data_IF_601010165619
#
_entry.id   IF_601010165619
#
_cell.length_a   1.000
_cell.length_b   1.000
_cell.length_c   1.000
_cell.angle_alpha   90.00
_cell.angle_beta   90.00
_cell.angle_gamma   90.00
#
_symmetry.space_group_name_H-M   'P 1'
#
loop_
_entity.id
_entity.type
_entity.pdbx_description
1 polymer ?
#
# COMPACT_ATOMS: atom_id res chain seq x y z
N UNK A 1 8.58 -8.47 5.49
CA UNK A 1 9.35 -8.49 6.76
C UNK A 1 9.51 -10.13 6.74
N UNK A 2 10.08 -10.96 7.40
CA UNK A 2 10.28 -11.94 7.61
C UNK A 2 9.47 -12.89 8.89
N UNK A 3 9.71 -11.89 9.42
CA UNK A 3 9.01 -12.13 10.77
C UNK A 3 7.45 -11.60 10.99
N UNK A 4 6.68 -12.08 11.79
CA UNK A 4 5.16 -11.28 12.31
C UNK A 4 5.56 -10.05 13.02
N UNK A 5 4.76 -9.20 13.18
CA UNK A 5 4.85 -8.34 13.67
C UNK A 5 4.71 -8.40 15.17
N UNK A 6 5.39 -7.59 16.00
CA UNK A 6 5.09 -7.98 17.66
C UNK A 6 4.02 -7.09 17.89
N UNK A 7 3.50 -8.06 19.10
CA UNK A 7 2.63 -8.14 19.60
C UNK A 7 0.55 -7.32 18.92
N UNK A 8 1.15 -8.30 17.42
CA UNK A 8 -0.14 -7.86 16.91
C UNK A 8 -0.34 -9.53 15.88
N UNK A 9 -1.87 -10.00 16.72
CA UNK A 9 -2.26 -11.42 16.34
C UNK A 9 -3.42 -11.41 14.81
N UNK A 10 -3.16 -12.27 13.97
CA UNK A 10 -4.25 -12.39 12.73
C UNK A 10 -5.64 -11.88 13.26
N UNK A 11 -6.27 -12.00 15.11
CA UNK A 11 -7.46 -11.61 14.98
C UNK A 11 -7.78 -10.03 15.26
N UNK A 12 -6.82 -9.43 15.88
CA UNK A 12 -6.64 -7.54 15.84
C UNK A 12 -6.29 -7.29 14.57
N UNK A 13 -5.98 -7.71 14.07
CA UNK A 13 -6.01 -7.33 12.22
C UNK A 13 -7.59 -7.24 11.66
N UNK A 14 -8.13 -8.71 11.53
CA UNK A 14 -9.10 -8.89 11.39
C UNK A 14 -10.59 -7.62 12.13
N UNK A 15 -10.21 -7.56 13.07
CA UNK A 15 -10.89 -6.18 13.76
C UNK A 15 -10.71 -5.73 13.18
N UNK A 16 -9.49 -5.07 12.75
CA UNK A 16 -8.59 -3.57 11.99
C UNK A 16 -9.59 -3.78 10.88
N UNK A 17 -9.98 -4.81 10.01
CA UNK A 17 -10.47 -4.46 8.97
C UNK A 17 -12.07 -4.45 8.86
N UNK A 18 -12.59 -5.03 10.10
CA UNK A 18 -14.11 -5.22 10.15
C UNK A 18 -14.23 -3.28 10.22
N UNK A 19 -13.46 -2.76 11.43
CA UNK A 19 -13.36 -1.43 11.54
C UNK A 19 -13.35 -0.48 10.43
N UNK A 20 -11.88 -0.74 9.63
CA UNK A 20 -11.80 0.51 8.20
C UNK A 20 -12.56 -0.02 7.11
N UNK A 21 -12.83 -1.18 6.91
CA UNK A 21 -13.55 -1.34 5.70
C UNK A 21 -14.83 -1.93 5.72
N UNK A 22 -15.25 -2.33 7.02
CA UNK A 22 -17.11 -2.75 7.15
C UNK A 22 -16.88 -4.04 6.66
N UNK A 23 -15.90 -4.57 6.16
CA UNK A 23 -15.82 -6.51 6.15
C UNK A 23 -15.21 -7.46 7.09
N UNK A 24 -15.66 -8.61 6.75
CA UNK A 24 -15.12 -10.04 7.59
C UNK A 24 -14.29 -10.20 6.53
N UNK A 25 -13.05 -10.87 7.48
CA UNK A 25 -12.19 -11.45 7.03
C UNK A 25 -12.74 -13.04 7.28
N UNK A 26 -12.38 -13.91 6.63
CA UNK A 26 -12.46 -14.92 6.47
C UNK A 26 -11.65 -15.92 6.67
N UNK A 27 -10.53 -15.61 5.90
CA UNK A 27 -8.94 -16.13 6.21
C UNK A 27 -7.84 -15.41 6.06
N UNK A 28 -7.13 -15.39 6.64
CA UNK A 28 -5.77 -14.69 6.57
C UNK A 28 -4.37 -15.37 6.64
N UNK A 29 -3.68 -14.36 5.74
CA UNK A 29 -2.16 -15.66 5.85
C UNK A 29 -1.31 -14.95 5.28
N UNK A 30 -0.06 -14.61 6.65
CA UNK A 30 1.08 -14.33 6.92
C UNK A 30 1.75 -14.35 5.15
N UNK A 31 2.42 -13.70 4.53
CA UNK A 31 3.18 -13.71 3.74
C UNK A 31 4.84 -12.85 4.26
N UNK A 32 5.56 -13.31 4.25
CA UNK A 32 6.58 -12.95 4.71
C UNK A 32 7.90 -12.35 3.10
N UNK A 33 6.71 -11.42 2.66
CA UNK A 33 7.31 -11.01 1.47
C UNK A 33 7.75 -9.84 2.02
N UNK A 34 8.67 -8.84 0.92
CA UNK A 34 8.87 -7.01 0.91
C UNK A 34 9.61 -6.71 1.94
N UNK A 35 10.46 -5.66 1.79
CA UNK A 35 10.98 -4.58 3.03
C UNK A 35 10.22 -3.71 3.56
N UNK A 36 10.19 -3.41 4.48
CA UNK A 36 9.32 -2.57 5.59
C UNK A 36 8.26 -2.56 6.10
N UNK A 37 7.34 -3.49 5.31
CA UNK A 37 6.28 -3.85 6.08
C UNK A 37 5.88 -5.11 6.13
N UNK A 38 4.71 -5.40 6.85
CA UNK A 38 4.37 -7.15 6.98
C UNK A 38 2.90 -7.25 6.18
N UNK A 39 2.83 -8.42 5.50
CA UNK A 39 1.75 -8.41 4.52
C UNK A 39 0.96 -9.62 5.01
N UNK A 40 -0.50 -9.82 4.35
CA UNK A 40 -1.10 -10.86 4.27
C UNK A 40 -1.82 -10.58 3.23
N UNK A 41 -2.35 -12.15 2.38
CA UNK A 41 -3.31 -12.04 1.94
C UNK A 41 -4.77 -12.76 2.76
N UNK A 42 -5.38 -12.08 2.54
CA UNK A 42 -7.00 -11.34 3.21
C UNK A 42 -7.70 -12.41 2.31
N UNK A 43 -8.66 -13.27 2.73
CA UNK A 43 -10.09 -13.85 1.78
C UNK A 43 -11.44 -12.91 3.08
N UNK A 44 -12.05 -12.04 1.79
CA UNK A 44 -13.38 -11.72 2.67
C UNK A 44 -14.47 -12.50 2.30
N UNK A 45 -15.09 -12.46 3.13
CA UNK A 45 -16.66 -13.01 2.99
C UNK A 45 -17.60 -13.21 1.67
N UNK A 46 -17.37 -12.35 0.76
CA UNK A 46 -17.69 -12.90 -0.35
C UNK A 46 -16.39 -13.87 -1.45
N UNK A 47 -15.65 -13.71 -0.57
CA UNK A 47 -14.51 -14.86 -1.65
C UNK A 47 -13.53 -14.20 -2.22
N UNK A 48 -13.42 -12.67 -2.04
CA UNK A 48 -11.94 -11.71 -2.58
C UNK A 48 -10.98 -11.44 -1.93
N UNK A 49 -10.16 -11.90 -2.89
CA UNK A 49 -8.66 -11.94 -2.18
C UNK A 49 -8.17 -10.52 -2.54
N UNK A 50 -7.51 -10.11 -0.97
CA UNK A 50 -6.78 -8.87 -0.55
C UNK A 50 -5.39 -8.81 -0.15
N UNK A 51 -4.50 -7.96 -0.71
CA UNK A 51 -3.16 -8.04 -0.35
C UNK A 51 -3.20 -6.81 1.04
N UNK A 52 -2.73 -6.85 1.76
CA UNK A 52 -2.77 -5.88 3.10
C UNK A 52 -1.05 -6.06 3.72
N UNK A 53 -1.21 -4.28 4.06
CA UNK A 53 -0.02 -4.42 4.13
C UNK A 53 -0.51 -3.79 5.94
N UNK A 54 0.31 -4.26 6.77
CA UNK A 54 0.76 -3.61 7.76
C UNK A 54 2.08 -2.80 8.38
N UNK A 55 2.16 -1.54 8.67
CA UNK A 55 3.11 -0.25 8.36
C UNK A 55 3.10 0.10 10.15
N UNK A 56 4.78 -0.67 10.46
CA UNK A 56 5.08 -0.14 11.91
C UNK A 56 5.42 1.43 11.71
N UNK A 57 4.25 2.26 12.39
CA UNK A 57 4.40 3.85 12.54
C UNK A 57 6.20 4.41 13.16
N UNK A 58 6.84 3.29 14.03
CA UNK A 58 7.62 3.96 14.91
C UNK A 58 9.01 3.42 14.36
N UNK A 59 9.28 3.32 12.96
CA UNK A 59 10.80 2.41 12.19
C UNK A 59 11.56 4.11 12.34
N UNK A 60 10.74 4.93 12.09
CA UNK A 60 11.53 6.27 12.18
C UNK A 60 11.56 7.18 13.17
N UNK A 61 12.37 8.19 13.51
CA UNK A 61 12.67 8.59 14.85
C UNK A 61 11.64 9.71 14.62
N UNK A 62 11.15 9.82 14.06
CA UNK A 62 10.15 11.00 13.72
C UNK A 62 8.46 10.20 14.58
N UNK A 63 7.72 11.38 15.14
CA UNK A 63 6.54 10.58 15.92
C UNK A 63 5.32 9.96 15.35
N UNK A 64 4.77 9.08 15.51
CA UNK A 64 4.18 7.77 15.00
C UNK A 64 2.85 8.86 13.73
N UNK A 65 2.37 9.84 14.74
CA UNK A 65 1.46 10.41 14.07
C UNK A 65 1.75 11.33 12.49
N UNK A 66 3.49 11.71 12.16
CA UNK A 66 3.83 12.35 11.39
C UNK A 66 4.15 11.18 10.71
N UNK A 67 4.50 10.14 11.17
CA UNK A 67 4.82 8.81 9.86
C UNK A 67 3.56 8.30 8.98
N UNK A 68 2.45 8.23 10.03
CA UNK A 68 1.05 7.79 9.71
C UNK A 68 0.59 8.37 8.54
N UNK A 69 0.73 10.37 8.90
CA UNK A 69 0.00 11.37 7.99
C UNK A 69 1.46 11.50 6.29
N UNK A 70 2.41 11.16 6.97
CA UNK A 70 2.97 10.69 5.58
C UNK A 70 2.75 9.62 4.92
N UNK A 71 2.79 7.85 5.13
CA UNK A 71 2.18 7.27 5.20
C UNK A 71 0.72 7.52 3.71
N UNK A 72 0.12 7.84 4.61
CA UNK A 72 -1.10 8.49 4.25
C UNK A 72 -1.50 9.23 2.62
N UNK A 73 -0.54 10.44 2.62
CA UNK A 73 0.07 11.15 1.86
C UNK A 73 0.73 10.36 0.65
N UNK A 74 1.74 9.48 0.80
CA UNK A 74 2.06 8.45 0.02
C UNK A 74 0.77 8.21 -0.68
N UNK A 75 0.03 6.49 -0.36
CA UNK A 75 -0.85 5.99 -0.77
C UNK A 75 -1.84 7.30 -1.37
N UNK A 76 -2.66 8.19 -0.85
CA UNK A 76 -3.01 9.21 -1.52
C UNK A 76 -2.72 9.47 -3.08
N UNK A 77 -1.41 9.89 -2.90
CA UNK A 77 -0.47 9.67 -4.17
C UNK A 77 -1.00 8.98 -5.12
N UNK A 78 -1.15 7.79 -4.43
CA UNK A 78 -1.01 5.90 -5.89
C UNK A 78 -2.38 6.10 -6.25
N UNK A 79 -3.91 6.95 -5.07
CA UNK A 79 -4.97 6.68 -5.23
C UNK A 79 -5.07 7.79 -6.97
N UNK A 80 -4.65 8.85 -6.42
CA UNK A 80 -5.07 10.34 -7.41
C UNK A 80 -4.47 10.18 -8.48
N UNK A 81 -2.77 9.57 -8.78
CA UNK A 81 -2.31 8.84 -9.96
C UNK A 81 -3.63 7.97 -10.46
N UNK A 82 -4.27 6.94 -10.10
CA UNK A 82 -4.98 6.19 -10.21
C UNK A 82 -6.17 6.82 -11.01
N UNK A 83 -6.59 7.45 -10.57
CA UNK A 83 -8.05 7.53 -10.79
C UNK A 83 -8.24 8.86 -11.75
N UNK A 84 -7.21 10.38 -11.30
CA UNK A 84 -7.14 11.45 -11.74
C UNK A 84 -6.44 11.69 -13.04
N UNK A 85 -5.24 10.70 -13.34
CA UNK A 85 -4.36 10.73 -14.04
C UNK A 85 -4.72 9.31 -14.67
N UNK A 86 -5.60 8.84 -14.76
CA UNK A 86 -5.64 7.52 -15.40
C UNK A 86 -4.65 6.43 -15.72
N UNK A 87 -3.99 6.44 -14.94
CA UNK A 87 -2.29 5.48 -14.74
C UNK A 87 -3.00 4.12 -14.03
N UNK A 88 -3.85 3.39 -15.12
CA UNK A 88 -4.01 2.13 -14.19
C UNK A 88 -3.16 0.73 -13.73
N UNK A 89 -2.12 1.05 -14.38
CA UNK A 89 -1.01 0.21 -13.82
C UNK A 89 -0.43 0.75 -12.36
N UNK A 90 -0.90 2.01 -11.89
CA UNK A 90 -0.82 2.03 -10.13
C UNK A 90 -1.99 1.52 -9.74
N UNK A 91 -1.51 0.45 -9.00
CA UNK A 91 -1.76 -0.58 -7.82
C UNK A 91 -2.44 0.40 -6.34
N UNK A 92 -3.63 1.40 -6.44
CA UNK A 92 -3.94 2.09 -5.65
C UNK A 92 -4.90 1.64 -4.45
N UNK A 93 -4.64 1.54 -3.34
CA UNK A 93 -5.07 1.22 -2.13
C UNK A 93 -6.93 1.44 -2.32
N UNK A 94 -7.19 0.43 -1.84
CA UNK A 94 -8.97 0.20 -0.91
C UNK A 94 -8.92 1.15 -0.24
N UNK A 95 -10.11 2.57 -0.39
CA UNK A 95 -10.12 3.18 0.23
C UNK A 95 -11.02 2.65 1.80
N UNK A 96 -11.29 2.95 3.04
CA UNK A 96 -11.90 2.56 4.17
C UNK A 96 -12.73 3.35 3.97
N UNK A 97 -14.41 2.67 5.26
CA UNK A 97 -15.43 3.31 5.07
C UNK A 97 -15.48 5.14 4.88
N UNK A 98 -14.93 5.45 5.70
CA UNK A 98 -14.44 6.52 5.34
C UNK A 98 -13.71 7.50 4.31
N UNK A 99 -13.41 6.47 3.69
CA UNK A 99 -12.82 7.24 2.61
C UNK A 99 -11.12 7.80 2.62
N UNK A 100 -10.64 7.31 3.66
CA UNK A 100 -8.70 6.96 3.73
C UNK A 100 -8.15 5.84 3.36
N UNK A 101 -6.66 6.10 2.68
CA UNK A 101 -6.24 5.04 1.80
C UNK A 101 -5.56 4.34 2.84
N UNK A 102 -5.31 4.50 4.40
CA UNK A 102 -5.34 3.68 5.26
C UNK A 102 -5.66 3.82 6.73
N UNK A 103 -5.59 2.56 7.66
CA UNK A 103 -6.32 2.99 8.58
C UNK A 103 -5.50 2.99 9.88
N UNK A 104 -5.89 3.37 11.06
CA UNK A 104 -4.38 3.37 12.39
C UNK A 104 -5.64 2.32 13.23
N UNK A 105 -4.58 1.57 13.55
CA UNK A 105 -4.87 -0.25 13.73
C UNK A 105 -4.64 0.69 15.40
N UNK A 106 -3.20 1.06 15.90
CA UNK A 106 -3.40 1.11 17.15
C UNK A 106 -2.18 2.61 16.90
N UNK A 107 -0.86 2.60 18.70
CA UNK A 107 -0.20 3.58 18.36
C UNK A 107 1.07 3.46 17.55
N UNK A 108 0.86 1.72 17.53
CA UNK A 108 2.16 1.58 16.59
C UNK A 108 1.64 1.33 14.73
N UNK A 109 0.81 0.44 14.83
CA UNK A 109 0.47 -0.14 13.14
C UNK A 109 -0.62 0.71 12.68
N UNK A 110 -0.15 0.67 11.02
CA UNK A 110 -1.43 0.88 9.89
C UNK A 110 -1.58 0.38 9.22
N UNK A 111 -3.04 -0.38 9.01
CA UNK A 111 -3.33 -0.75 7.81
C UNK A 111 -3.35 -0.49 6.64
N UNK A 112 -3.03 -1.08 5.44
CA UNK A 112 -3.65 -0.29 3.79
C UNK A 112 -4.14 -2.00 3.31
N UNK A 113 -4.71 -1.69 2.24
CA UNK A 113 -5.71 -3.03 2.19
C UNK A 113 -5.59 -2.73 0.31
N UNK A 114 -5.30 -3.56 -0.66
CA UNK A 114 -4.79 -3.80 -2.01
C UNK A 114 -5.65 -4.74 -2.80
N UNK A 115 -5.89 -4.54 -4.29
CA UNK A 115 -6.48 -5.41 -4.97
C UNK A 115 -5.19 -6.42 -5.26
N UNK A 116 -5.77 -7.62 -5.25
CA UNK A 116 -4.74 -8.89 -5.67
C UNK A 116 -4.59 -8.65 -7.03
N UNK A 117 -3.22 -8.14 -7.86
CA UNK A 117 -3.45 -8.05 -9.28
C UNK A 117 -2.12 -9.53 -9.77
N UNK A 118 -3.35 -10.18 -10.80
CA UNK A 118 -2.56 -11.02 -11.65
C UNK A 118 -1.49 -10.84 -12.47
N UNK A 119 -0.42 -11.28 -12.11
CA UNK A 119 1.21 -11.49 -12.38
C UNK A 119 2.35 -12.18 -12.01
N UNK A 120 3.30 -12.34 -12.95
CA UNK A 120 4.59 -12.68 -12.50
C UNK A 120 5.10 -11.31 -11.75
N UNK A 121 5.61 -11.38 -10.68
CA UNK A 121 6.58 -10.70 -9.86
C UNK A 121 8.42 -10.71 -11.17
N UNK A 122 8.63 -9.11 -11.18
CA UNK A 122 9.97 -9.07 -11.95
C UNK A 122 11.02 -9.62 -10.84
N UNK A 123 12.57 -9.69 -11.14
CA UNK A 123 13.39 -10.08 -10.82
C UNK A 123 14.17 -9.01 -9.62
N UNK A 124 14.55 -8.73 -9.06
CA UNK A 124 15.17 -7.26 -8.20
C UNK A 124 16.40 -7.39 -8.81
N UNK A 125 16.69 -6.39 -9.46
CA UNK A 125 17.83 -6.23 -10.31
C UNK A 125 17.65 -5.80 -11.79
N UNK A 126 18.32 -4.98 -12.40
CA UNK A 126 18.08 -4.31 -13.83
C UNK A 126 17.06 -5.43 -14.88
N UNK A 127 15.56 -4.64 -15.61
CA UNK A 127 15.04 -4.62 -16.33
C UNK A 127 15.80 -5.66 -17.72
N UNK A 128 14.64 -6.95 -17.84
CA UNK A 128 15.45 -8.11 -19.40
C UNK A 128 15.61 -6.71 -20.60
N UNK A 129 15.96 -6.71 -21.20
CA UNK A 129 16.48 -5.83 -22.24
C UNK A 129 15.02 -5.60 -23.30
N UNK A 130 13.77 -7.05 -23.60
CA UNK A 130 12.90 -7.26 -23.87
C UNK A 130 11.75 -6.39 -23.10
N UNK A 131 11.92 -5.94 -21.82
CA UNK A 131 11.13 -5.63 -21.07
C UNK A 131 10.89 -3.70 -20.96
N UNK A 132 12.04 -3.44 -20.91
CA UNK A 132 12.99 -1.99 -21.02
C UNK A 132 11.96 -0.69 -21.75
N UNK A 133 11.41 -0.86 -23.03
CA UNK A 133 11.20 -0.01 -23.72
C UNK A 133 9.36 0.38 -23.19
N UNK A 134 8.49 -1.25 -22.31
CA UNK A 134 7.19 -0.94 -21.89
C UNK A 134 7.40 0.00 -20.60
N UNK A 135 8.94 -0.71 -19.79
CA UNK A 135 9.00 -0.04 -18.46
C UNK A 135 8.96 1.73 -18.73
N UNK A 136 9.70 2.04 -19.60
CA UNK A 136 10.39 3.36 -19.62
C UNK A 136 8.71 3.78 -20.07
N UNK A 137 7.82 3.83 -21.31
CA UNK A 137 6.89 4.18 -21.31
C UNK A 137 5.69 4.32 -20.16
N UNK A 138 5.84 3.27 -19.58
CA UNK A 138 4.94 4.10 -17.42
C UNK A 138 6.20 4.21 -16.88
N UNK A 139 7.03 4.83 -16.72
CA UNK A 139 7.99 5.98 -16.12
C UNK A 139 7.38 6.98 -17.03
N UNK A 140 7.71 7.23 -17.91
CA UNK A 140 6.98 8.55 -19.01
C UNK A 140 5.74 9.10 -18.59
N UNK A 141 4.69 8.40 -19.09
CA UNK A 141 3.08 8.35 -18.40
C UNK A 141 3.36 8.31 -16.86
N UNK A 142 3.97 8.17 -16.14
CA UNK A 142 3.89 8.35 -14.29
C UNK A 142 4.39 9.78 -14.14
N UNK A 143 5.79 9.83 -14.54
CA UNK A 143 6.24 11.87 -14.90
C UNK A 143 5.69 12.54 -15.48
N UNK A 144 4.81 12.25 -16.06
CA UNK A 144 3.54 13.71 -17.17
C UNK A 144 2.78 13.33 -16.15
N UNK A 145 2.79 12.43 -15.35
CA UNK A 145 1.55 13.19 -14.24
C UNK A 145 1.73 13.65 -12.87
N UNK A 146 3.09 14.12 -12.75
CA UNK A 146 3.28 15.02 -11.51
C UNK A 146 2.52 16.30 -11.80
N UNK A 147 2.71 16.99 -12.28
CA UNK A 147 1.56 18.26 -12.09
C UNK A 147 0.24 17.78 -11.40
N UNK A 148 -0.30 16.75 -11.33
CA UNK A 148 -1.52 16.48 -11.21
C UNK A 148 -1.69 15.93 -9.75
N UNK A 149 -0.55 15.78 -8.86
CA UNK A 149 -0.10 15.31 -7.70
C UNK A 149 0.76 16.02 -6.94
N UNK A 150 1.03 17.33 -7.36
CA UNK A 150 1.70 18.20 -6.66
C UNK A 150 1.96 18.74 -5.66
N UNK A 151 0.03 19.04 -5.46
CA UNK A 151 -0.48 19.71 -4.21
C UNK A 151 -0.59 18.64 -3.30
N UNK A 152 -0.42 17.10 -3.75
CA UNK A 152 -0.20 15.74 -2.04
C UNK A 152 0.88 14.89 -2.41
N UNK A 153 1.88 15.21 -3.37
CA UNK A 153 2.71 15.01 -3.02
C UNK A 153 4.07 15.95 -3.67
N UNK A 154 4.84 16.49 -2.19
CA UNK A 154 5.74 17.65 -2.39
C UNK A 154 6.59 17.08 -3.16
N UNK A 155 7.36 17.79 -4.35
CA UNK A 155 8.85 17.81 -4.60
C UNK A 155 9.87 17.58 -3.60
N UNK A 156 10.64 16.70 -2.97
CA UNK A 156 11.67 16.64 -2.22
C UNK A 156 12.92 17.12 -3.54
N UNK A 157 13.77 18.34 -3.18
CA UNK A 157 14.55 18.69 -3.61
C UNK A 157 15.99 17.55 -2.94
N UNK A 158 16.36 16.98 -4.02
CA UNK A 158 17.58 16.05 -3.95
C UNK A 158 18.58 16.69 -4.02
N UNK A 159 19.04 16.81 -2.57
CA UNK A 159 20.54 16.96 -2.13
C UNK A 159 21.60 16.17 -2.86
#
# INVERSE_FOLDING_TARGET
MLDRPEGLDDADLAAALTAGWGWRADALTYRPVGFGAYHWTVTDHDGRCWFVTVDDLTVDPEPADAVHAALTRALRTAVALRRDAGLEFVVAPQPTAAGQPAHRLDARYAVSVFPVVDGAAGRFGPHRPQDVPEVLELLVRLHAATPMVAGIAQRAELE
#
